data_IF_494693413846
#
_entry.id   IF_494693413846
#
_cell.length_a   1.000
_cell.length_b   1.000
_cell.length_c   1.000
_cell.angle_alpha   90.00
_cell.angle_beta   90.00
_cell.angle_gamma   90.00
#
_symmetry.space_group_name_H-M   'P 1'
#
loop_
_entity.id
_entity.type
_entity.pdbx_description
1 polymer ?
#
# COMPACT_ATOMS: atom_id res chain seq x y z
N UNK A 1 1.84 37.21 -17.64
CA UNK A 1 2.83 35.99 -18.20
C UNK A 1 2.42 35.25 -16.80
N UNK A 2 1.52 34.42 -16.79
CA UNK A 2 1.20 33.29 -16.01
C UNK A 2 2.15 32.46 -16.28
N UNK A 3 3.42 32.28 -15.32
CA UNK A 3 3.92 31.37 -15.67
C UNK A 3 3.77 30.16 -15.06
N UNK A 4 3.89 28.99 -15.61
CA UNK A 4 3.82 27.62 -14.80
C UNK A 4 4.46 27.49 -13.55
N UNK A 5 3.69 26.87 -12.30
CA UNK A 5 4.14 27.37 -10.97
C UNK A 5 5.67 26.49 -10.85
N UNK A 6 6.55 26.81 -9.93
CA UNK A 6 7.77 26.36 -9.89
C UNK A 6 7.63 24.60 -9.75
N UNK A 7 7.13 24.51 -8.58
CA UNK A 7 7.15 23.06 -8.23
C UNK A 7 6.28 22.16 -9.60
N UNK A 8 5.73 22.31 -10.27
CA UNK A 8 5.69 21.37 -11.56
C UNK A 8 6.54 22.02 -12.39
N UNK A 9 7.26 23.01 -12.69
CA UNK A 9 8.36 22.60 -13.40
C UNK A 9 9.79 21.90 -12.87
N UNK A 10 9.44 21.62 -11.99
CA UNK A 10 10.67 20.98 -10.95
C UNK A 10 10.26 19.63 -11.13
N UNK A 11 8.80 19.45 -11.27
CA UNK A 11 8.05 17.85 -11.82
C UNK A 11 8.92 17.74 -13.21
N UNK A 12 8.44 18.54 -13.61
CA UNK A 12 9.12 18.02 -15.45
C UNK A 12 10.42 17.24 -15.14
N UNK A 13 10.98 18.27 -14.95
CA UNK A 13 12.81 18.21 -14.75
C UNK A 13 12.65 16.65 -14.12
N UNK A 14 12.64 16.49 -12.81
CA UNK A 14 12.35 15.33 -12.14
C UNK A 14 12.06 13.86 -13.09
N UNK A 15 10.82 14.12 -13.81
CA UNK A 15 10.57 13.28 -14.70
C UNK A 15 11.32 13.12 -15.76
N UNK A 16 12.03 14.02 -16.29
CA UNK A 16 12.51 13.73 -17.51
C UNK A 16 13.98 13.10 -16.82
N UNK A 17 14.60 13.25 -15.99
CA UNK A 17 15.55 12.24 -15.21
C UNK A 17 15.66 11.12 -14.55
N UNK A 18 14.20 10.97 -14.62
CA UNK A 18 13.78 9.80 -14.28
C UNK A 18 14.05 9.51 -12.30
N UNK A 19 14.02 10.56 -11.80
CA UNK A 19 14.34 11.40 -10.18
C UNK A 19 13.38 11.40 -9.13
N UNK A 20 12.20 11.62 -10.13
CA UNK A 20 11.03 12.14 -9.36
C UNK A 20 10.08 10.92 -7.66
N UNK A 21 9.78 11.36 -6.89
CA UNK A 21 9.24 10.63 -6.03
C UNK A 21 7.66 10.53 -6.05
N UNK A 22 7.17 9.53 -6.15
CA UNK A 22 5.39 9.28 -5.77
C UNK A 22 5.59 9.58 -4.35
N UNK A 23 3.63 9.80 -4.36
CA UNK A 23 2.96 10.23 -3.33
C UNK A 23 3.19 9.56 -2.25
N UNK A 24 3.81 9.53 -0.94
CA UNK A 24 4.02 8.51 0.05
C UNK A 24 2.83 8.69 0.97
N UNK A 25 2.01 7.47 0.85
CA UNK A 25 0.56 6.94 1.56
C UNK A 25 0.51 7.62 3.33
N UNK A 26 -0.33 8.30 4.00
CA UNK A 26 -0.09 7.73 5.20
C UNK A 26 -0.63 6.73 6.02
N UNK A 27 -0.02 5.98 6.35
CA UNK A 27 -0.28 4.49 6.79
C UNK A 27 0.26 4.48 8.14
N UNK A 28 -0.45 4.76 9.29
CA UNK A 28 -0.14 4.77 11.12
C UNK A 28 0.89 3.25 11.11
N UNK A 29 -0.25 1.97 10.70
CA UNK A 29 0.26 0.88 11.24
C UNK A 29 1.11 0.10 10.23
N UNK A 30 1.81 0.61 9.12
CA UNK A 30 2.34 0.04 8.25
C UNK A 30 1.50 -0.69 7.36
N UNK A 31 0.51 -1.31 7.78
CA UNK A 31 -0.23 -2.35 6.90
C UNK A 31 -2.19 -1.93 6.62
N UNK A 32 -1.96 -1.16 5.69
CA UNK A 32 -2.82 -0.47 4.87
C UNK A 32 -3.67 -0.69 4.06
N UNK A 33 -5.59 -0.43 3.55
CA UNK A 33 -5.70 -1.05 2.41
C UNK A 33 -6.36 0.18 2.15
N UNK A 34 -6.56 0.45 0.51
CA UNK A 34 -7.45 1.51 -0.05
C UNK A 34 -8.49 0.87 -0.58
N UNK A 35 -9.51 1.54 -0.99
CA UNK A 35 -10.43 1.17 -1.73
C UNK A 35 -9.95 1.52 -3.38
N UNK A 36 -9.89 1.22 -4.89
CA UNK A 36 -9.49 2.06 -5.95
C UNK A 36 -10.20 3.64 -5.28
N UNK A 37 -9.37 4.83 -5.64
CA UNK A 37 -9.48 5.91 -6.06
C UNK A 37 -9.29 6.02 -7.40
N UNK A 38 -9.64 7.64 -7.97
CA UNK A 38 -9.39 8.51 -9.10
C UNK A 38 -8.80 9.48 -8.49
N UNK A 39 -8.04 9.94 -9.37
CA UNK A 39 -7.53 11.15 -9.50
C UNK A 39 -7.05 12.11 -10.94
N UNK A 40 -6.74 13.08 -10.88
CA UNK A 40 -6.40 13.86 -11.65
C UNK A 40 -5.24 14.12 -11.80
N UNK A 41 -4.39 13.50 -12.99
CA UNK A 41 -2.83 13.58 -13.38
C UNK A 41 -2.93 13.83 -14.90
N UNK A 42 -1.50 13.35 -15.44
CA UNK A 42 -0.66 13.65 -16.46
C UNK A 42 -1.25 11.81 -17.06
N UNK A 43 -1.32 12.04 -18.17
CA UNK A 43 -0.91 10.32 -19.22
C UNK A 43 -0.46 11.05 -20.07
N UNK A 44 0.75 9.81 -20.68
CA UNK A 44 1.59 9.84 -21.72
C UNK A 44 1.13 9.20 -23.16
N UNK A 45 1.35 9.41 -24.45
CA UNK A 45 1.39 8.93 -25.07
C UNK A 45 2.61 9.19 -26.33
N UNK A 46 3.51 7.48 -26.69
CA UNK A 46 4.76 7.75 -27.82
C UNK A 46 4.05 6.76 -29.03
N UNK A 47 4.53 7.03 -30.20
CA UNK A 47 4.15 6.36 -31.04
C UNK A 47 5.71 6.42 -32.54
N UNK A 48 5.60 5.33 -33.05
CA UNK A 48 6.69 5.43 -34.18
C UNK A 48 6.16 6.03 -35.55
N UNK A 49 6.80 7.71 -35.97
CA UNK A 49 6.38 8.10 -37.09
C UNK A 49 7.46 8.24 -38.03
N UNK A 50 8.67 7.46 -37.92
CA UNK A 50 9.40 7.44 -38.61
C UNK A 50 9.34 7.18 -40.55
N UNK A 51 7.85 6.53 -40.83
CA UNK A 51 7.06 5.82 -41.84
C UNK A 51 7.10 7.63 -42.47
N UNK A 52 6.87 8.92 -41.60
CA UNK A 52 6.73 10.01 -41.92
C UNK A 52 7.49 11.11 -42.41
N UNK A 53 8.90 10.68 -42.27
CA UNK A 53 10.17 11.40 -42.77
C UNK A 53 10.34 11.20 -44.50
N UNK A 54 10.40 12.59 -44.39
CA UNK A 54 10.64 12.59 -45.89
C UNK A 54 12.12 13.11 -46.10
N UNK A 55 12.86 12.44 -47.25
CA UNK A 55 13.97 12.78 -47.28
C UNK A 55 14.82 13.37 -49.04
N UNK A 56 15.22 14.54 -48.88
CA UNK A 56 15.81 15.30 -49.89
C UNK A 56 16.90 15.42 -50.60
N UNK A 57 17.93 14.78 -51.24
CA UNK A 57 19.74 14.98 -51.37
C UNK A 57 19.98 15.28 -52.37
N UNK A 58 21.24 16.73 -52.58
CA UNK A 58 21.36 17.43 -53.26
C UNK A 58 22.74 16.80 -54.06
N UNK A 59 22.78 16.12 -55.10
CA UNK A 59 23.98 15.46 -55.86
C UNK A 59 24.66 16.40 -56.65
N UNK A 60 26.11 16.83 -56.18
CA UNK A 60 26.90 17.41 -57.43
C UNK A 60 27.90 16.50 -58.08
N UNK A 61 27.61 16.24 -59.66
CA UNK A 61 28.09 15.42 -60.42
C UNK A 61 28.77 14.21 -60.11
N UNK A 62 29.55 13.63 -58.89
CA UNK A 62 29.71 12.48 -58.35
C UNK A 62 30.05 12.24 -56.97
N UNK A 63 29.13 13.42 -56.19
CA UNK A 63 29.31 13.41 -54.85
C UNK A 63 28.06 13.88 -54.04
N UNK A 64 27.26 12.83 -53.28
CA UNK A 64 25.88 13.46 -52.59
C UNK A 64 26.56 14.69 -51.61
N UNK A 65 26.39 16.14 -51.04
CA UNK A 65 27.02 17.15 -50.80
C UNK A 65 25.50 17.37 -49.80
N UNK A 66 24.58 17.16 -49.86
CA UNK A 66 23.86 17.32 -48.48
C UNK A 66 22.44 16.38 -48.94
N UNK A 67 21.75 15.94 -47.38
CA UNK A 67 20.74 15.59 -47.13
C UNK A 67 20.20 16.32 -46.67
N UNK A 68 18.81 16.40 -46.58
CA UNK A 68 17.91 16.65 -45.61
C UNK A 68 16.26 15.80 -45.21
N UNK A 69 15.85 15.22 -44.40
CA UNK A 69 15.11 14.85 -43.53
C UNK A 69 13.95 15.58 -42.80
N UNK A 70 13.10 15.75 -43.70
CA UNK A 70 11.61 16.62 -42.94
C UNK A 70 10.58 15.66 -42.39
N UNK A 71 9.75 16.00 -41.55
CA UNK A 71 8.30 15.88 -40.80
C UNK A 71 7.62 16.50 -41.66
N UNK A 72 6.23 16.15 -41.66
CA UNK A 72 4.91 16.85 -41.39
C UNK A 72 4.75 18.00 -40.78
N UNK A 73 5.43 17.69 -39.52
CA UNK A 73 5.44 19.20 -38.56
C UNK A 73 5.81 20.05 -39.02
N UNK A 74 7.43 20.15 -40.15
CA UNK A 74 8.42 21.02 -40.66
C UNK A 74 9.69 21.05 -39.95
N UNK A 75 9.97 19.81 -38.89
CA UNK A 75 10.83 19.55 -38.64
C UNK A 75 12.01 18.73 -39.13
N UNK A 76 13.47 18.98 -39.15
CA UNK A 76 14.30 18.89 -40.07
C UNK A 76 15.89 18.71 -39.14
N UNK A 77 16.48 17.29 -40.30
CA UNK A 77 17.49 17.19 -39.89
C UNK A 77 18.74 17.45 -41.31
N UNK A 78 19.61 18.10 -40.83
CA UNK A 78 20.45 18.66 -42.54
C UNK A 78 21.77 17.87 -42.21
N UNK A 79 21.81 16.98 -42.89
CA UNK A 79 23.48 16.76 -43.21
C UNK A 79 24.30 17.66 -44.13
N UNK A 80 25.27 17.88 -44.26
CA UNK A 80 26.87 17.26 -42.88
C UNK A 80 26.38 18.44 -41.45
N UNK A 81 25.51 19.09 -41.17
CA UNK A 81 25.25 20.05 -40.42
C UNK A 81 25.39 19.14 -38.79
N UNK A 82 25.56 19.22 -37.77
CA UNK A 82 26.20 18.88 -36.56
C UNK A 82 25.00 18.57 -36.01
N UNK A 83 23.42 18.86 -36.14
CA UNK A 83 22.57 18.29 -35.52
C UNK A 83 22.31 16.86 -35.47
N UNK A 84 21.83 16.21 -34.23
CA UNK A 84 21.73 15.00 -34.17
C UNK A 84 20.56 14.62 -34.09
N UNK A 85 19.78 15.20 -32.99
CA UNK A 85 18.52 15.39 -32.57
C UNK A 85 17.75 16.82 -32.87
N UNK A 86 16.29 16.81 -33.43
CA UNK A 86 15.46 17.90 -33.29
C UNK A 86 14.12 17.11 -32.42
N UNK A 87 13.69 17.67 -31.41
CA UNK A 87 12.68 18.45 -31.13
C UNK A 87 11.77 19.21 -30.87
N UNK A 88 10.28 19.35 -30.91
CA UNK A 88 9.40 20.57 -30.99
C UNK A 88 8.31 19.89 -31.75
N UNK A 89 7.51 20.96 -32.22
CA UNK A 89 6.01 21.37 -32.86
C UNK A 89 6.23 21.21 -34.60
N UNK A 90 7.51 22.06 -34.89
CA UNK A 90 7.59 22.29 -36.15
C UNK A 90 7.04 23.58 -37.26
N UNK A 91 5.99 23.95 -35.82
CA UNK A 91 5.14 25.32 -36.67
C UNK A 91 6.16 26.28 -35.88
N UNK A 92 7.42 27.04 -36.10
CA UNK A 92 7.81 27.90 -35.34
C UNK A 92 6.97 29.45 -35.69
N UNK A 93 6.00 29.30 -35.54
CA UNK A 93 4.83 30.53 -35.57
C UNK A 93 3.77 30.41 -34.67
N UNK A 94 3.69 28.96 -33.98
CA UNK A 94 2.63 28.78 -32.94
C UNK A 94 3.65 29.07 -31.28
N UNK A 95 2.94 29.97 -30.50
CA UNK A 95 3.56 29.88 -29.43
C UNK A 95 2.92 29.28 -28.54
N UNK A 96 1.64 28.74 -28.55
CA UNK A 96 0.85 27.99 -28.17
C UNK A 96 1.35 25.76 -28.08
N UNK A 97 2.27 25.85 -28.72
CA UNK A 97 2.66 24.20 -29.24
C UNK A 97 1.14 23.76 -30.39
N UNK A 98 1.59 22.88 -30.77
CA UNK A 98 0.61 21.90 -31.79
C UNK A 98 -0.30 21.53 -30.84
N UNK A 99 -1.86 21.54 -30.55
CA UNK A 99 -2.53 20.81 -29.79
C UNK A 99 -3.18 19.94 -30.54
N UNK A 100 -2.79 18.79 -31.08
CA UNK A 100 -2.86 17.59 -32.35
C UNK A 100 -4.63 17.07 -31.63
N UNK A 101 -4.87 17.47 -30.98
CA UNK A 101 -6.58 16.97 -30.30
C UNK A 101 -7.40 17.63 -28.79
N UNK A 102 -8.23 17.60 -28.61
CA UNK A 102 -9.20 18.34 -27.60
C UNK A 102 -8.31 17.77 -26.36
N UNK A 103 -8.17 16.55 -26.46
CA UNK A 103 -7.81 15.73 -25.12
C UNK A 103 -5.83 15.75 -25.02
N UNK A 104 -4.84 16.49 -25.63
CA UNK A 104 -3.59 17.02 -25.59
C UNK A 104 -3.07 18.35 -25.14
N UNK A 105 -2.30 18.14 -24.15
CA UNK A 105 -1.81 19.50 -23.23
C UNK A 105 -0.84 20.27 -24.26
N UNK A 106 -0.07 19.24 -24.78
CA UNK A 106 0.95 19.52 -25.67
C UNK A 106 1.39 18.34 -26.42
N UNK A 107 2.23 18.02 -27.55
CA UNK A 107 2.71 16.84 -28.36
C UNK A 107 3.77 18.02 -28.96
N UNK A 108 4.21 16.82 -29.29
CA UNK A 108 6.37 17.31 -29.76
C UNK A 108 6.46 16.16 -30.69
N UNK A 109 7.22 16.38 -31.99
CA UNK A 109 7.51 15.39 -32.79
C UNK A 109 9.41 15.12 -32.35
N UNK A 110 9.50 14.07 -31.96
CA UNK A 110 11.33 13.93 -32.11
C UNK A 110 11.93 13.47 -33.58
N UNK A 111 12.79 14.15 -33.89
CA UNK A 111 13.40 13.48 -35.83
C UNK A 111 15.14 13.11 -34.41
N UNK A 112 15.66 11.81 -35.20
CA UNK A 112 17.06 11.67 -34.84
C UNK A 112 17.63 10.43 -35.44
N UNK A 113 19.24 10.62 -36.04
CA UNK A 113 19.98 9.74 -36.22
C UNK A 113 20.26 9.09 -35.27
N UNK A 114 19.96 7.49 -35.01
CA UNK A 114 20.22 6.57 -34.86
C UNK A 114 21.39 5.87 -34.67
N UNK A 115 22.81 5.76 -33.94
CA UNK A 115 23.66 5.67 -34.25
C UNK A 115 24.36 7.27 -34.03
N UNK A 116 25.92 7.33 -33.12
CA UNK A 116 26.66 8.16 -33.69
C UNK A 116 27.16 8.17 -35.12
N UNK A 117 27.23 8.97 -36.23
CA UNK A 117 27.94 9.43 -37.16
C UNK A 117 29.37 9.25 -37.12
N UNK A 118 29.41 7.53 -37.05
CA UNK A 118 31.01 7.55 -37.68
C UNK A 118 31.21 8.20 -38.75
N UNK A 119 31.56 9.24 -39.16
CA UNK A 119 32.46 9.98 -39.68
C UNK A 119 33.46 9.68 -39.69
N UNK A 120 33.92 8.19 -40.62
CA UNK A 120 35.50 7.49 -40.57
C UNK A 120 36.20 8.19 -41.64
N UNK A 121 37.29 8.73 -41.06
CA UNK A 121 38.15 9.55 -42.22
C UNK A 121 38.73 8.37 -43.11
N UNK A 122 38.65 7.30 -42.92
CA UNK A 122 38.97 5.98 -43.52
C UNK A 122 38.47 5.33 -44.52
N UNK A 123 38.17 5.79 -45.86
CA UNK A 123 38.21 4.56 -47.15
C UNK A 123 36.51 3.87 -47.06
N UNK A 124 36.15 3.99 -46.61
CA UNK A 124 34.79 3.56 -46.91
C UNK A 124 33.33 4.57 -46.45
N UNK A 125 33.12 4.98 -48.25
CA UNK A 125 32.11 5.82 -48.24
C UNK A 125 30.92 5.26 -47.52
N UNK A 126 30.46 5.75 -46.13
CA UNK A 126 29.01 5.70 -46.02
C UNK A 126 28.80 6.94 -46.98
N UNK A 127 27.81 6.76 -48.20
CA UNK A 127 27.29 7.57 -48.93
C UNK A 127 25.94 8.86 -47.62
N UNK A 128 26.27 9.66 -47.53
CA UNK A 128 25.27 11.17 -46.46
C UNK A 128 23.66 10.28 -46.72
N UNK A 129 23.63 9.27 -48.05
CA UNK A 129 22.13 9.09 -48.36
C UNK A 129 22.16 7.48 -47.24
N UNK A 130 23.17 6.73 -46.76
CA UNK A 130 22.92 5.67 -46.28
C UNK A 130 22.00 5.85 -44.55
N UNK A 131 22.69 6.85 -43.91
CA UNK A 131 21.93 7.44 -42.55
C UNK A 131 20.39 7.14 -42.34
N UNK A 132 20.17 6.52 -41.70
CA UNK A 132 19.09 6.01 -41.35
C UNK A 132 18.37 7.27 -40.27
N UNK A 133 17.14 7.51 -39.90
CA UNK A 133 16.73 8.73 -38.86
C UNK A 133 15.77 7.33 -38.39
N UNK A 134 15.17 7.70 -37.53
CA UNK A 134 14.02 7.70 -36.17
C UNK A 134 13.12 8.80 -36.04
N UNK A 135 11.65 8.81 -36.07
CA UNK A 135 10.93 9.79 -35.94
C UNK A 135 9.56 9.49 -34.34
N UNK A 136 9.82 10.43 -33.97
CA UNK A 136 8.59 9.73 -32.75
C UNK A 136 7.83 10.84 -32.13
N UNK A 137 6.36 10.33 -32.51
CA UNK A 137 5.63 11.83 -32.49
C UNK A 137 5.08 11.49 -30.79
N UNK A 138 5.27 12.12 -30.00
CA UNK A 138 4.89 12.00 -28.27
C UNK A 138 3.98 13.33 -27.85
N UNK A 139 2.83 13.12 -26.62
CA UNK A 139 2.21 13.98 -25.85
C UNK A 139 2.23 13.93 -24.69
N UNK A 140 1.74 14.49 -24.35
CA UNK A 140 1.41 15.00 -22.58
C UNK A 140 -0.36 15.06 -22.60
N UNK A 141 -1.33 14.33 -22.29
CA UNK A 141 -2.70 15.23 -21.73
C UNK A 141 -2.92 14.68 -20.61
N UNK A 142 -3.84 15.87 -19.83
CA UNK A 142 -4.84 15.69 -18.56
C UNK A 142 -5.60 14.32 -18.59
N UNK A 143 -5.35 13.47 -17.21
CA UNK A 143 -6.49 12.58 -17.78
C UNK A 143 -6.55 12.04 -15.81
N UNK A 144 -7.64 11.37 -16.35
CA UNK A 144 -8.32 10.84 -14.71
C UNK A 144 -7.35 9.31 -15.10
N UNK A 145 -7.34 8.97 -13.31
CA UNK A 145 -5.98 7.96 -12.92
C UNK A 145 -6.69 7.19 -12.19
N UNK A 146 -6.81 5.93 -12.05
CA UNK A 146 -8.14 5.15 -11.47
C UNK A 146 -6.74 4.05 -10.89
N UNK A 147 -6.49 4.19 -9.45
CA UNK A 147 -5.36 3.71 -8.85
C UNK A 147 -5.97 2.86 -8.11
N UNK A 148 -5.09 1.63 -7.37
CA UNK A 148 -5.35 0.30 -6.44
C UNK A 148 -4.08 0.23 -5.46
N UNK A 149 -4.27 0.45 -4.37
CA UNK A 149 -2.98 1.23 -3.15
C UNK A 149 -3.16 0.21 -2.03
N UNK A 150 -2.27 -0.67 -1.90
CA UNK A 150 -2.27 -1.56 -0.61
C UNK A 150 -0.72 -0.76 -0.09
N UNK A 151 -0.51 -1.03 1.41
CA UNK A 151 0.67 -0.95 2.35
C UNK A 151 0.81 -2.28 2.67
N UNK A 152 1.95 -2.89 2.65
CA UNK A 152 2.29 -3.82 3.56
C UNK A 152 3.58 -3.32 4.34
N UNK A 153 3.87 -3.97 5.57
CA UNK A 153 5.01 -3.74 6.34
C UNK A 153 5.84 -1.90 6.19
N UNK A 154 4.50 -1.16 5.99
CA UNK A 154 5.11 0.05 5.45
C UNK A 154 5.74 0.11 3.99
N UNK A 155 5.99 -0.78 3.34
CA UNK A 155 5.64 -0.02 1.75
C UNK A 155 4.58 -0.66 0.98
N UNK A 156 4.15 0.94 0.36
CA UNK A 156 3.24 0.98 -0.35
C UNK A 156 3.76 0.45 -2.20
N UNK A 157 2.45 -0.20 -2.41
CA UNK A 157 2.37 -0.47 -3.58
C UNK A 157 1.05 0.18 -4.01
N UNK A 158 1.44 0.75 -5.14
CA UNK A 158 0.51 1.62 -5.68
C UNK A 158 0.28 0.87 -7.35
N UNK A 159 -1.09 0.48 -7.87
CA UNK A 159 -0.84 0.31 -9.41
C UNK A 159 -1.75 0.82 -9.83
N UNK A 160 -1.47 1.46 -11.26
CA UNK A 160 -2.61 1.56 -11.98
C UNK A 160 -3.42 1.13 -12.56
N UNK A 161 -4.61 1.21 -12.47
CA UNK A 161 -5.67 0.06 -13.09
C UNK A 161 -6.09 0.48 -14.34
N UNK A 162 -6.18 1.83 -14.59
CA UNK A 162 -7.07 2.41 -15.90
C UNK A 162 -7.10 4.19 -15.92
N UNK A 163 -7.25 4.29 -17.14
CA UNK A 163 -6.74 6.05 -17.58
C UNK A 163 -8.30 6.23 -18.13
N UNK A 164 -8.57 7.81 -17.93
CA UNK A 164 -9.72 8.08 -18.71
C UNK A 164 -9.62 9.57 -19.16
N UNK A 165 -9.98 10.12 -20.39
CA UNK A 165 -9.16 10.88 -21.16
C UNK A 165 -9.80 12.57 -20.44
N UNK A 166 -9.40 12.92 -20.46
CA UNK A 166 -9.95 14.83 -20.15
C UNK A 166 -10.12 15.25 -20.89
N UNK A 167 -10.90 16.09 -21.52
CA UNK A 167 -11.52 16.77 -23.01
C UNK A 167 -11.04 18.20 -22.49
N UNK A 168 -10.60 19.30 -23.32
CA UNK A 168 -10.42 21.06 -23.45
C UNK A 168 -11.78 21.26 -23.23
N UNK A 169 -12.38 22.52 -23.07
CA UNK A 169 -13.29 22.75 -23.12
C UNK A 169 -12.86 24.11 -24.56
N UNK A 170 -14.33 23.68 -25.08
CA UNK A 170 -14.04 24.56 -26.50
C UNK A 170 -14.28 26.25 -26.32
N UNK A 171 -14.82 26.79 -25.36
CA UNK A 171 -15.59 28.21 -25.27
C UNK A 171 -13.79 29.14 -24.61
N UNK A 172 -13.46 28.35 -23.73
CA UNK A 172 -12.11 29.07 -22.94
C UNK A 172 -10.77 29.53 -24.01
N UNK A 173 -10.61 30.05 -25.65
CA UNK A 173 -9.67 29.70 -25.98
C UNK A 173 -8.93 31.27 -25.31
N UNK A 174 -8.10 31.75 -24.98
CA UNK A 174 -6.42 31.02 -25.00
C UNK A 174 -6.76 29.92 -23.46
N UNK A 175 -8.00 30.42 -22.52
CA UNK A 175 -7.66 29.67 -21.10
C UNK A 175 -8.07 28.60 -20.82
N UNK A 176 -7.82 27.76 -21.54
CA UNK A 176 -8.47 26.29 -22.00
C UNK A 176 -8.76 25.37 -20.59
N UNK A 177 -9.94 25.44 -19.76
CA UNK A 177 -9.98 24.25 -19.12
C UNK A 177 -10.20 22.49 -19.88
N UNK A 178 -9.80 21.79 -18.69
CA UNK A 178 -10.11 20.26 -19.46
C UNK A 178 -11.01 20.29 -17.72
N UNK A 179 -11.75 19.35 -18.80
CA UNK A 179 -12.78 18.74 -18.07
C UNK A 179 -13.28 17.61 -18.18
N UNK A 180 -13.71 16.55 -17.25
CA UNK A 180 -14.45 15.13 -17.30
C UNK A 180 -14.94 14.59 -16.11
N UNK A 181 -16.01 13.75 -16.96
CA UNK A 181 -16.44 13.17 -15.72
C UNK A 181 -17.04 11.39 -16.91
N UNK A 182 -15.75 10.69 -15.71
CA UNK A 182 -15.85 9.38 -16.18
C UNK A 182 -17.06 8.34 -15.86
N UNK A 183 -17.72 7.69 -16.41
CA UNK A 183 -18.79 6.90 -16.13
C UNK A 183 -18.16 5.30 -16.18
N UNK A 184 -18.65 4.27 -15.53
CA UNK A 184 -19.30 4.45 -13.78
C UNK A 184 -18.63 5.89 -13.18
N UNK A 185 -19.06 6.24 -12.22
CA UNK A 185 -18.60 7.20 -11.34
C UNK A 185 -17.95 6.63 -9.88
N UNK A 186 -16.71 6.53 -9.79
CA UNK A 186 -16.25 5.66 -8.82
C UNK A 186 -16.39 7.05 -7.22
N UNK A 187 -17.22 6.17 -5.93
CA UNK A 187 -17.34 7.25 -4.74
C UNK A 187 -16.75 5.99 -3.56
N UNK A 188 -15.71 6.14 -2.62
CA UNK A 188 -15.44 5.17 -1.68
C UNK A 188 -15.13 3.70 -2.61
N UNK A 189 -14.63 3.72 -3.32
CA UNK A 189 -14.63 2.03 -4.06
C UNK A 189 -15.52 1.41 -4.66
N UNK A 190 -16.99 2.53 -4.78
CA UNK A 190 -17.81 1.54 -5.52
C UNK A 190 -18.55 2.24 -6.67
N UNK A 191 -18.71 1.33 -7.77
CA UNK A 191 -19.26 2.65 -9.15
C UNK A 191 -20.80 2.60 -8.91
N UNK A 192 -20.58 3.59 -9.21
CA UNK A 192 -22.47 4.40 -9.66
C UNK A 192 -22.47 4.63 -10.62
N UNK A 193 -23.80 4.53 -11.74
CA UNK A 193 -23.76 5.14 -13.33
C UNK A 193 -24.79 6.21 -13.23
N UNK A 194 -24.36 6.50 -14.54
CA UNK A 194 -24.83 8.21 -13.99
C UNK A 194 -26.25 8.05 -14.09
N UNK A 195 -26.95 7.16 -14.39
CA UNK A 195 -28.78 7.05 -14.20
C UNK A 195 -29.38 7.34 -12.44
N UNK A 196 -28.37 6.88 -11.98
CA UNK A 196 -28.84 7.27 -10.53
C UNK A 196 -28.88 8.50 -9.71
N UNK A 197 -27.82 9.56 -10.81
CA UNK A 197 -27.57 11.07 -10.65
C UNK A 197 -28.62 12.05 -11.82
N UNK A 198 -29.72 11.16 -11.79
CA UNK A 198 -30.78 12.21 -12.66
C UNK A 198 -31.14 13.81 -11.94
N UNK A 199 -31.50 13.58 -10.77
CA UNK A 199 -32.23 14.48 -10.38
C UNK A 199 -30.98 15.19 -9.04
N UNK A 200 -31.28 16.43 -9.11
CA UNK A 200 -30.39 17.96 -8.43
C UNK A 200 -30.64 17.07 -6.41
N UNK A 201 -29.71 17.01 -5.90
CA UNK A 201 -29.69 17.23 -4.24
C UNK A 201 -28.64 17.88 -3.27
N UNK A 202 -28.56 17.93 -2.43
CA UNK A 202 -27.28 18.62 -1.51
C UNK A 202 -25.89 18.28 -1.66
N UNK A 203 -25.64 16.89 -2.23
CA UNK A 203 -24.50 16.66 -2.85
C UNK A 203 -24.36 16.63 -4.44
N UNK A 204 -25.42 16.05 -5.01
CA UNK A 204 -25.33 16.31 -6.45
C UNK A 204 -25.65 17.46 -6.89
N UNK A 205 -24.61 18.43 -6.90
CA UNK A 205 -24.86 19.91 -7.58
C UNK A 205 -24.26 20.17 -9.06
N UNK A 206 -23.37 19.28 -9.67
CA UNK A 206 -22.23 19.68 -10.91
C UNK A 206 -23.09 19.07 -11.66
N UNK A 207 -24.59 19.67 -12.72
CA UNK A 207 -24.16 19.69 -13.93
C UNK A 207 -24.06 19.10 -14.82
N UNK A 208 -23.80 18.32 -15.63
CA UNK A 208 -23.04 17.40 -16.82
C UNK A 208 -23.99 16.75 -17.82
N UNK A 209 -23.27 17.38 -18.78
CA UNK A 209 -24.55 16.45 -20.00
C UNK A 209 -23.13 15.49 -20.43
N UNK A 210 -23.55 14.80 -21.52
CA UNK A 210 -22.88 13.39 -22.57
C UNK A 210 -22.50 12.20 -21.89
N UNK A 211 -22.99 12.33 -20.18
CA UNK A 211 -23.19 11.31 -19.82
C UNK A 211 -24.21 10.25 -19.15
N UNK A 212 -25.30 10.80 -19.92
CA UNK A 212 -26.63 10.20 -19.92
C UNK A 212 -26.89 9.33 -20.97
N UNK A 213 -27.25 7.90 -21.49
CA UNK A 213 -27.97 7.55 -22.51
C UNK A 213 -28.60 8.44 -23.32
N UNK A 214 -28.26 8.69 -24.62
CA UNK A 214 -28.88 9.22 -25.62
C UNK A 214 -28.31 11.11 -25.99
N UNK A 215 -27.63 11.08 -24.84
CA UNK A 215 -27.59 12.58 -24.11
C UNK A 215 -28.91 13.50 -24.47
N UNK A 216 -29.65 13.41 -23.78
CA UNK A 216 -31.04 14.03 -24.07
C UNK A 216 -30.79 14.60 -22.85
N UNK A 217 -30.63 14.47 -21.58
CA UNK A 217 -30.44 15.41 -20.82
C UNK A 217 -29.18 15.54 -19.58
N UNK A 218 -29.55 16.46 -18.88
CA UNK A 218 -28.11 16.59 -17.80
C UNK A 218 -28.28 15.49 -17.10
N UNK A 219 -27.02 14.73 -15.85
CA UNK A 219 -27.25 14.35 -14.88
C UNK A 219 -26.62 15.06 -14.06
N UNK A 220 -26.76 15.37 -12.10
CA UNK A 220 -26.54 15.92 -11.70
C UNK A 220 -25.45 15.28 -10.50
N UNK A 221 -24.17 15.23 -10.99
CA UNK A 221 -22.76 14.61 -10.37
C UNK A 221 -22.56 15.53 -8.95
N UNK A 222 -22.14 14.44 -7.94
CA UNK A 222 -21.18 14.89 -7.01
C UNK A 222 -20.29 15.34 -7.51
N UNK A 223 -19.52 15.78 -6.47
CA UNK A 223 -17.99 16.48 -7.16
C UNK A 223 -17.21 15.50 -7.05
N UNK A 224 -16.73 14.36 -5.94
CA UNK A 224 -16.22 13.14 -6.36
C UNK A 224 -16.16 12.16 -7.37
N UNK A 225 -17.33 12.81 -8.57
CA UNK A 225 -17.09 12.60 -10.32
C UNK A 225 -16.98 13.10 -11.00
N UNK A 226 -16.62 14.74 -10.95
CA UNK A 226 -16.55 15.53 -11.43
C UNK A 226 -15.09 15.92 -11.54
N UNK A 227 -14.08 16.05 -12.40
CA UNK A 227 -12.64 16.32 -12.66
C UNK A 227 -12.47 17.38 -13.52
N UNK A 228 -11.57 18.73 -13.28
CA UNK A 228 -11.50 19.78 -13.74
C UNK A 228 -9.94 20.09 -13.11
N UNK A 229 -8.93 20.60 -15.12
CA UNK A 229 -7.94 21.50 -14.71
C UNK A 229 -8.23 22.29 -15.00
N UNK A 230 -7.91 23.51 -14.23
CA UNK A 230 -8.53 25.02 -14.29
C UNK A 230 -7.20 25.54 -14.65
N UNK A 231 -7.51 26.72 -15.85
CA UNK A 231 -5.84 28.09 -16.00
C UNK A 231 -4.53 26.76 -16.49
N UNK A 232 -4.79 26.07 -17.35
CA UNK A 232 -3.77 25.40 -18.21
C UNK A 232 -3.15 26.23 -19.02
N UNK A 233 -2.87 27.65 -19.25
CA UNK A 233 -2.61 28.25 -19.80
C UNK A 233 -1.05 28.58 -19.49
N UNK A 234 -0.52 28.78 -17.99
CA UNK A 234 0.98 28.54 -17.54
C UNK A 234 1.50 26.86 -18.37
N UNK A 235 0.90 26.07 -18.01
CA UNK A 235 0.96 24.66 -18.97
C UNK A 235 1.74 24.87 -20.51
N UNK A 236 0.61 25.23 -20.96
CA UNK A 236 0.98 25.21 -22.34
C UNK A 236 1.84 26.60 -23.00
N UNK A 237 2.11 27.25 -22.10
CA UNK A 237 2.85 28.18 -22.63
C UNK A 237 4.63 27.63 -22.58
N UNK A 238 4.76 26.95 -21.05
CA UNK A 238 5.96 26.33 -20.58
C UNK A 238 6.18 25.07 -21.51
N UNK A 239 5.29 24.49 -21.49
CA UNK A 239 5.90 22.66 -22.17
C UNK A 239 6.09 22.74 -23.65
N UNK A 240 5.57 23.59 -24.48
CA UNK A 240 6.35 23.89 -26.06
C UNK A 240 8.04 23.90 -25.71
N UNK A 241 8.00 25.04 -25.04
CA UNK A 241 9.51 25.52 -24.83
C UNK A 241 10.29 24.22 -24.31
N UNK A 242 9.79 23.97 -23.13
CA UNK A 242 10.55 22.84 -22.63
C UNK A 242 10.72 21.70 -23.27
N UNK A 243 9.53 21.40 -24.55
CA UNK A 243 9.42 20.28 -25.22
C UNK A 243 10.46 20.49 -26.77
N UNK A 244 10.93 21.64 -26.43
CA UNK A 244 11.80 21.96 -28.01
C UNK A 244 13.07 21.98 -27.47
N UNK A 245 13.60 21.61 -28.51
CA UNK A 245 15.03 21.52 -28.14
C UNK A 245 15.74 21.31 -29.85
N UNK A 246 17.27 20.84 -29.36
CA UNK A 246 18.38 20.16 -30.52
C UNK A 246 19.54 19.35 -29.34
N UNK A 247 20.38 18.41 -29.98
CA UNK A 247 21.14 17.79 -29.63
C UNK A 247 22.72 18.04 -30.65
N UNK A 248 23.48 18.83 -30.31
CA UNK A 248 24.62 18.83 -31.08
C UNK A 248 25.52 17.80 -30.97
N UNK A 249 26.19 17.33 -32.45
CA UNK A 249 27.43 16.41 -31.97
C UNK A 249 28.82 17.57 -32.11
N UNK A 250 29.13 17.38 -30.87
CA UNK A 250 30.70 18.04 -30.69
C UNK A 250 31.64 16.58 -30.10
N UNK A 251 32.76 16.31 -30.37
CA UNK A 251 33.46 15.61 -29.57
C UNK A 251 34.13 15.78 -28.42
N UNK A 252 33.67 17.37 -28.23
CA UNK A 252 34.16 17.58 -26.73
C UNK A 252 33.49 18.22 -25.71
N UNK A 253 31.98 18.53 -26.12
CA UNK A 253 31.09 19.01 -24.99
C UNK A 253 29.42 18.61 -25.77
N UNK A 254 28.96 17.75 -24.69
CA UNK A 254 27.29 17.59 -24.84
C UNK A 254 26.36 18.90 -25.61
N UNK A 255 26.70 19.99 -26.27
CA UNK A 255 25.73 20.57 -26.41
C UNK A 255 24.63 20.05 -26.77
N UNK A 256 23.40 19.56 -25.56
CA UNK A 256 22.35 19.50 -25.64
C UNK A 256 21.13 20.46 -25.30
N UNK A 257 20.47 21.50 -26.03
CA UNK A 257 19.75 22.11 -25.24
C UNK A 257 17.74 21.89 -25.56
N UNK A 258 17.32 21.70 -24.30
CA UNK A 258 17.45 21.50 -22.83
C UNK A 258 18.67 20.35 -22.61
N UNK A 259 19.05 20.51 -21.35
CA UNK A 259 20.27 19.69 -20.83
C UNK A 259 19.46 18.37 -20.77
N UNK A 260 18.15 18.05 -20.57
CA UNK A 260 17.73 16.62 -20.19
C UNK A 260 17.41 16.01 -21.51
N UNK A 261 17.76 16.61 -22.73
CA UNK A 261 17.66 16.20 -24.08
C UNK A 261 18.42 15.10 -24.56
N UNK A 262 20.12 15.36 -23.41
CA UNK A 262 20.79 14.11 -23.57
C UNK A 262 20.73 12.98 -23.39
N UNK A 263 19.92 13.27 -22.26
CA UNK A 263 19.14 11.84 -22.10
C UNK A 263 18.46 10.82 -23.16
N UNK A 264 17.69 11.67 -23.75
CA UNK A 264 16.60 10.95 -24.60
C UNK A 264 17.54 10.20 -26.03
N UNK A 265 18.46 11.60 -26.45
CA UNK A 265 19.24 10.74 -27.54
C UNK A 265 20.63 9.58 -26.89
N UNK A 266 20.61 9.71 -25.90
CA UNK A 266 21.59 8.76 -25.07
C UNK A 266 22.93 7.82 -26.01
N UNK A 267 23.35 8.98 -26.68
CA UNK A 267 24.93 9.18 -27.11
C UNK A 267 24.21 8.27 -28.94
N UNK A 268 23.11 8.49 -29.60
CA UNK A 268 22.68 7.77 -30.69
C UNK A 268 21.70 6.30 -30.48
N UNK A 269 21.67 5.99 -29.02
CA UNK A 269 20.71 4.65 -28.97
C UNK A 269 18.96 5.64 -28.61
N UNK A 270 18.59 5.92 -29.36
CA UNK A 270 17.15 6.24 -29.04
C UNK A 270 16.05 5.44 -29.47
N UNK A 271 15.33 4.99 -28.77
CA UNK A 271 14.58 3.88 -29.37
C UNK A 271 12.76 4.12 -28.54
N UNK A 272 12.09 3.93 -29.67
CA UNK A 272 10.45 4.10 -29.45
C UNK A 272 10.41 4.01 -27.17
N UNK A 273 10.84 2.74 -26.96
CA UNK A 273 10.75 2.30 -25.51
C UNK A 273 11.64 3.07 -24.77
N UNK A 274 12.92 3.53 -24.96
CA UNK A 274 13.51 4.65 -24.19
C UNK A 274 12.12 6.45 -24.24
N UNK A 275 12.05 6.99 -25.41
CA UNK A 275 11.09 7.75 -25.55
C UNK A 275 10.00 7.86 -24.71
N UNK A 276 9.28 6.27 -24.55
CA UNK A 276 7.71 5.83 -23.60
C UNK A 276 8.24 6.60 -22.42
N UNK A 277 9.30 5.88 -22.12
CA UNK A 277 9.76 5.60 -20.70
C UNK A 277 9.80 7.03 -20.08
N UNK A 278 10.55 8.14 -21.06
CA UNK A 278 10.77 9.06 -20.11
C UNK A 278 9.62 10.13 -20.56
N UNK A 279 8.60 9.95 -21.24
CA UNK A 279 7.39 10.75 -21.54
C UNK A 279 6.54 10.27 -19.90
N UNK A 280 6.34 8.48 -19.92
CA UNK A 280 5.62 8.15 -18.53
C UNK A 280 6.07 8.83 -17.66
N UNK A 281 7.48 8.86 -17.34
CA UNK A 281 8.30 9.36 -15.95
C UNK A 281 7.73 10.61 -15.89
N UNK A 282 7.66 11.33 -16.65
CA UNK A 282 7.18 12.91 -17.05
C UNK A 282 5.80 13.09 -15.95
N UNK A 283 5.07 12.18 -17.04
CA UNK A 283 3.48 12.24 -16.69
C UNK A 283 3.05 11.38 -15.46
N UNK A 284 3.80 10.72 -14.58
CA UNK A 284 3.45 10.77 -13.46
C UNK A 284 4.52 11.36 -12.46
N UNK A 285 5.45 11.88 -12.70
CA UNK A 285 6.13 13.10 -11.76
C UNK A 285 5.07 13.94 -12.05
N UNK A 286 4.27 14.60 -12.90
CA UNK A 286 3.58 15.85 -12.64
C UNK A 286 2.12 15.28 -12.11
N UNK A 287 1.92 13.96 -12.28
CA UNK A 287 0.68 13.41 -11.42
C UNK A 287 1.25 13.88 -9.82
N UNK A 288 2.55 12.73 -9.50
CA UNK A 288 2.90 13.26 -8.11
C UNK A 288 2.55 14.64 -7.99
N UNK A 289 3.66 15.23 -8.44
CA UNK A 289 3.13 16.93 -7.91
C UNK A 289 1.54 17.17 -8.14
N UNK A 290 0.39 16.98 -8.93
CA UNK A 290 -0.44 17.48 -9.08
C UNK A 290 -1.02 17.05 -8.09
N UNK A 291 -1.28 15.93 -7.38
CA UNK A 291 -1.71 14.91 -5.91
C UNK A 291 -1.32 15.81 -4.56
N UNK A 292 -0.21 15.94 -4.99
CA UNK A 292 0.61 17.15 -3.61
C UNK A 292 -0.02 18.63 -3.31
N UNK A 293 -0.23 19.22 -4.66
CA UNK A 293 -0.02 20.53 -4.63
C UNK A 293 -1.51 21.41 -4.83
N UNK A 294 -2.89 19.59 -5.21
CA UNK A 294 -4.10 19.80 -5.23
C UNK A 294 -5.09 20.75 -4.18
N UNK A 295 -5.91 21.71 -4.42
CA UNK A 295 -6.37 22.31 -3.80
C UNK A 295 -7.31 21.80 -2.70
N UNK A 296 -7.02 21.88 -1.37
CA UNK A 296 -7.33 21.34 -0.02
C UNK A 296 -9.37 21.31 -0.37
N UNK A 297 -9.65 21.85 -0.76
CA UNK A 297 -10.99 22.59 -1.06
C UNK A 297 -12.15 21.32 -2.07
N UNK A 298 -11.64 20.87 -2.84
CA UNK A 298 -11.78 20.35 -3.78
C UNK A 298 -10.92 18.89 -4.10
N UNK A 299 -9.62 18.84 -3.25
CA UNK A 299 -9.05 17.43 -3.87
C UNK A 299 -8.78 16.46 -2.50
N UNK A 300 -9.77 16.14 -2.01
CA UNK A 300 -9.86 15.87 -0.46
C UNK A 300 -8.92 14.17 -0.99
N UNK A 301 -7.91 13.78 0.24
CA UNK A 301 -7.11 12.43 0.36
C UNK A 301 -8.15 11.74 0.44
N UNK A 302 -7.85 10.01 -0.41
CA UNK A 302 -8.41 8.90 -0.87
C UNK A 302 -8.52 8.20 0.57
N UNK A 303 -9.26 7.67 1.46
CA UNK A 303 -9.39 7.24 2.48
C UNK A 303 -9.42 5.74 2.60
N UNK A 304 -8.40 5.11 3.63
CA UNK A 304 -7.94 3.42 3.59
C UNK A 304 -8.20 2.83 4.79
N UNK A 305 -8.44 2.11 5.31
CA UNK A 305 -8.51 1.25 6.34
C UNK A 305 -7.08 0.75 6.83
N UNK A 306 -6.68 1.00 8.18
CA UNK A 306 -5.76 0.40 8.46
C UNK A 306 -5.90 -0.81 9.60
N UNK A 307 -5.26 -1.50 8.80
CA UNK A 307 -5.36 -3.13 10.01
C UNK A 307 -4.34 -2.83 10.81
N UNK A 308 -4.93 -3.24 12.44
CA UNK A 308 -4.12 -3.69 13.70
C UNK A 308 -4.04 -5.07 13.83
N UNK A 309 -2.62 -5.23 13.98
CA UNK A 309 -2.40 -7.11 14.65
C UNK A 309 -3.08 -7.10 16.10
N UNK A 310 -4.11 -8.07 16.56
CA UNK A 310 -4.70 -8.43 17.92
C UNK A 310 -4.30 -9.83 17.89
N UNK A 311 -4.34 -9.96 19.26
CA UNK A 311 -4.23 -11.05 19.91
C UNK A 311 -5.29 -12.21 20.06
N UNK A 312 -5.51 -12.97 18.89
CA UNK A 312 -6.66 -13.45 19.05
C UNK A 312 -6.47 -15.01 19.87
N UNK A 313 -6.99 -15.01 20.91
CA UNK A 313 -6.97 -15.94 22.04
C UNK A 313 -8.31 -16.79 21.82
N UNK A 314 -7.91 -18.14 21.20
CA UNK A 314 -8.62 -19.48 20.96
C UNK A 314 -8.55 -20.13 22.49
N UNK A 315 -9.19 -20.33 23.48
CA UNK A 315 -9.82 -20.92 24.63
C UNK A 315 -10.46 -22.40 24.13
N UNK A 316 -9.28 -23.88 24.46
CA UNK A 316 -9.56 -24.68 24.01
C UNK A 316 -10.20 -25.19 25.53
N UNK A 317 -11.65 -25.13 25.55
CA UNK A 317 -12.46 -25.87 26.69
C UNK A 317 -12.48 -27.25 26.87
N UNK A 318 -11.89 -28.21 26.28
CA UNK A 318 -11.83 -30.01 26.46
C UNK A 318 -10.63 -30.06 27.49
N UNK A 319 -9.83 -28.97 27.32
CA UNK A 319 -8.42 -29.08 28.31
C UNK A 319 -8.67 -28.76 29.81
N UNK A 320 -9.82 -27.54 29.82
CA UNK A 320 -10.37 -27.32 31.25
C UNK A 320 -10.85 -28.41 31.77
N UNK A 321 -11.14 -29.45 31.06
CA UNK A 321 -12.45 -30.66 31.96
C UNK A 321 -11.64 -31.16 33.28
N UNK A 322 -10.35 -31.38 32.66
CA UNK A 322 -9.61 -32.09 33.54
C UNK A 322 -9.38 -31.47 35.19
N UNK A 323 -8.79 -30.50 35.55
CA UNK A 323 -8.88 -29.60 36.63
C UNK A 323 -9.80 -29.02 37.06
N UNK A 324 -11.00 -29.25 36.66
CA UNK A 324 -12.68 -28.94 36.78
C UNK A 324 -12.85 -30.70 37.31
N UNK A 325 -12.75 -31.58 36.71
CA UNK A 325 -13.08 -33.20 37.01
C UNK A 325 -12.50 -33.19 38.59
N UNK A 326 -11.05 -32.57 38.99
CA UNK A 326 -10.43 -32.66 39.94
C UNK A 326 -10.53 -32.10 40.95
N UNK A 327 -11.24 -30.59 40.97
CA UNK A 327 -11.58 -29.81 41.74
C UNK A 327 -12.55 -30.54 42.39
N UNK A 328 -13.96 -30.83 41.57
CA UNK A 328 -15.57 -32.13 41.91
C UNK A 328 -14.84 -32.90 42.58
N UNK A 329 -13.99 -33.61 42.40
CA UNK A 329 -13.28 -34.55 42.99
C UNK A 329 -13.13 -34.72 44.66
N UNK A 330 -12.44 -33.26 44.34
CA UNK A 330 -11.67 -33.06 46.15
C UNK A 330 -12.70 -32.57 46.75
N UNK A 331 -13.38 -31.57 46.30
CA UNK A 331 -14.88 -31.46 46.69
C UNK A 331 -15.31 -32.40 47.18
N UNK A 332 -16.13 -33.22 46.85
CA UNK A 332 -16.67 -34.65 47.01
C UNK A 332 -16.01 -35.32 47.97
N UNK A 333 -15.11 -35.81 48.28
CA UNK A 333 -14.12 -36.15 49.00
C UNK A 333 -13.66 -35.67 50.06
N UNK A 334 -14.10 -34.04 50.59
CA UNK A 334 -13.87 -33.58 52.01
C UNK A 334 -15.08 -33.66 52.59
N UNK A 335 -16.11 -33.62 51.59
CA UNK A 335 -17.65 -33.66 51.80
C UNK A 335 -18.00 -34.86 52.67
N UNK A 336 -17.14 -35.83 52.20
CA UNK A 336 -17.78 -36.98 52.32
C UNK A 336 -16.37 -37.54 53.58
N UNK A 337 -15.31 -36.87 53.84
CA UNK A 337 -14.31 -36.98 54.94
C UNK A 337 -15.32 -36.21 56.42
N UNK A 338 -15.71 -35.31 56.09
CA UNK A 338 -16.71 -34.22 57.15
C UNK A 338 -17.89 -35.07 57.58
N UNK A 339 -18.43 -36.09 56.29
CA UNK A 339 -20.13 -36.64 56.66
C UNK A 339 -19.53 -37.75 57.83
N UNK A 340 -18.57 -38.47 57.39
CA UNK A 340 -18.13 -39.94 57.99
C UNK A 340 -17.79 -39.32 59.28
N UNK A 341 -16.53 -38.01 59.61
CA UNK A 341 -16.05 -37.94 60.88
C UNK A 341 -16.98 -37.31 61.97
N UNK A 342 -17.98 -36.50 61.37
CA UNK A 342 -19.23 -35.98 62.31
C UNK A 342 -19.72 -37.47 62.37
N UNK A 343 -20.17 -38.44 61.64
CA UNK A 343 -21.28 -39.75 61.67
C UNK A 343 -20.57 -40.81 62.72
N UNK A 344 -19.18 -40.55 62.81
CA UNK A 344 -18.38 -41.13 63.86
C UNK A 344 -17.90 -40.51 64.85
N UNK A 345 -18.40 -39.41 65.25
CA UNK A 345 -17.69 -38.46 66.70
C UNK A 345 -19.04 -39.21 67.50
N UNK A 346 -19.85 -39.88 67.41
CA UNK A 346 -20.56 -40.67 68.46
C UNK A 346 -19.77 -41.80 69.49
N UNK A 347 -18.56 -42.20 68.82
CA UNK A 347 -17.80 -42.95 69.70
C UNK A 347 -16.34 -42.38 70.01
N UNK A 348 -16.70 -41.87 71.37
CA UNK A 348 -15.10 -41.16 71.39
C UNK A 348 -14.00 -42.19 71.81
N UNK A 349 -12.97 -41.92 70.75
CA UNK A 349 -11.85 -42.45 70.34
C UNK A 349 -10.88 -42.21 71.50
N UNK A 350 -11.06 -42.95 72.23
CA UNK A 350 -10.19 -43.22 73.32
C UNK A 350 -8.64 -43.92 73.47
N UNK A 351 -9.05 -44.40 72.81
CA UNK A 351 -7.74 -45.06 71.52
C UNK A 351 -6.51 -44.14 71.50
N UNK A 352 -5.53 -43.83 72.18
CA UNK A 352 -4.62 -42.94 71.90
C UNK A 352 -4.45 -41.91 73.11
N UNK A 353 -5.52 -41.98 73.55
CA UNK A 353 -5.95 -40.33 74.83
C UNK A 353 -4.93 -40.69 76.13
N UNK A 354 -4.03 -40.33 76.61
CA UNK A 354 -3.31 -40.67 77.80
C UNK A 354 -4.21 -40.21 79.13
N UNK A 355 -5.19 -39.05 78.95
CA UNK A 355 -6.14 -38.43 79.89
C UNK A 355 -7.43 -39.40 79.98
N UNK A 356 -7.76 -40.39 79.20
CA UNK A 356 -9.01 -41.19 79.25
C UNK A 356 -8.30 -42.00 80.24
N UNK A 357 -7.06 -42.37 80.51
CA UNK A 357 -6.58 -43.38 81.13
C UNK A 357 -6.12 -43.05 82.58
N UNK A 358 -5.42 -41.72 82.84
CA UNK A 358 -5.58 -40.48 83.85
C UNK A 358 -7.14 -40.90 84.74
N UNK A 359 -8.15 -40.08 83.54
CA UNK A 359 -9.33 -40.22 84.81
C UNK A 359 -10.48 -41.43 84.58
N UNK A 360 -10.35 -42.34 83.84
CA UNK A 360 -10.89 -43.51 83.66
C UNK A 360 -9.87 -44.94 84.21
N UNK A 361 -8.24 -44.78 85.25
CA UNK A 361 -7.81 -45.76 85.63
C UNK A 361 -8.41 -47.50 85.76
N UNK A 362 -7.34 -47.90 85.99
CA UNK A 362 -7.24 -49.22 86.60
C UNK A 362 -8.23 -49.41 87.71
N UNK A 363 -9.05 -50.24 87.78
CA UNK A 363 -9.17 -50.46 89.14
C UNK A 363 -7.86 -50.99 90.11
N UNK A 364 -8.39 -50.12 91.22
CA UNK A 364 -7.38 -50.09 92.90
C UNK A 364 -6.59 -51.40 93.08
N UNK A 365 -7.33 -52.38 93.22
CA UNK A 365 -7.19 -53.72 93.42
C UNK A 365 -6.66 -54.67 92.66
N UNK A 366 -6.89 -54.25 91.04
CA UNK A 366 -6.25 -55.18 89.96
C UNK A 366 -4.94 -54.16 89.70
N UNK A 367 -4.97 -53.04 89.94
CA UNK A 367 -3.67 -52.03 89.79
C UNK A 367 -2.44 -52.89 90.94
N UNK A 368 -3.04 -53.68 92.33
CA UNK A 368 -2.27 -53.51 93.30
C UNK A 368 -1.69 -55.23 93.23
N UNK A 369 -2.08 -55.62 92.07
CA UNK A 369 -1.92 -57.41 91.74
C UNK A 369 -0.38 -57.36 91.34
N UNK A 370 -0.17 -56.41 89.92
CA UNK A 370 0.85 -55.93 89.19
C UNK A 370 1.62 -55.07 90.06
N UNK A 371 1.81 -54.26 90.90
CA UNK A 371 2.54 -53.49 91.45
C UNK A 371 4.02 -54.01 92.02
N UNK A 372 3.74 -55.53 92.34
CA UNK A 372 4.61 -56.27 93.18
C UNK A 372 5.56 -56.58 91.88
N UNK A 373 5.07 -57.01 90.56
CA UNK A 373 5.81 -57.72 89.51
C UNK A 373 6.45 -56.52 88.48
N UNK A 374 6.30 -54.91 88.66
CA UNK A 374 6.55 -54.28 88.09
C UNK A 374 7.72 -53.35 88.46
N UNK A 375 8.49 -53.37 88.34
CA UNK A 375 10.03 -52.44 89.39
C UNK A 375 10.86 -51.61 88.68
N UNK A 376 10.82 -52.02 87.36
CA UNK A 376 11.27 -51.13 85.92
C UNK A 376 10.63 -51.11 84.48
N UNK A 377 10.66 -50.20 83.35
CA UNK A 377 9.88 -49.78 82.68
C UNK A 377 10.03 -50.57 81.28
N UNK A 378 10.88 -51.64 81.25
CA UNK A 378 10.74 -52.50 80.49
C UNK A 378 10.02 -54.02 81.01
N UNK A 379 9.49 -54.13 81.93
CA UNK A 379 8.53 -55.21 82.57
C UNK A 379 7.14 -54.41 82.20
N UNK A 380 6.58 -53.00 82.68
CA UNK A 380 5.43 -52.34 82.44
C UNK A 380 5.22 -53.15 80.96
N UNK A 381 5.93 -52.66 79.73
CA UNK A 381 5.30 -53.00 78.56
C UNK A 381 4.93 -54.58 78.16
N UNK A 382 5.84 -55.43 79.40
CA UNK A 382 5.40 -56.62 78.88
C UNK A 382 4.19 -57.23 79.75
N UNK A 383 4.02 -56.01 80.68
CA UNK A 383 2.43 -56.80 81.83
C UNK A 383 1.79 -55.84 80.57
N UNK A 384 1.33 -54.79 80.70
CA UNK A 384 0.66 -54.54 79.43
C UNK A 384 0.04 -54.94 78.33
N UNK A 385 1.27 -55.62 77.88
CA UNK A 385 0.69 -55.99 76.18
C UNK A 385 -0.43 -57.73 77.05
N UNK A 386 -0.20 -58.41 78.16
CA UNK A 386 -1.13 -59.40 78.66
C UNK A 386 -2.18 -58.76 79.04
N UNK A 387 -2.67 -57.74 80.30
CA UNK A 387 -3.54 -57.35 80.79
C UNK A 387 -4.46 -56.52 79.28
N UNK A 388 -5.90 -57.37 78.85
CA UNK A 388 -7.01 -57.26 78.33
C UNK A 388 -8.06 -55.96 79.24
N UNK A 389 -8.66 -55.06 79.30
CA UNK A 389 -9.25 -54.03 79.90
C UNK A 389 -10.33 -53.90 78.98
N UNK A 390 -11.36 -53.71 79.56
CA UNK A 390 -12.89 -53.27 78.97
C UNK A 390 -13.26 -52.23 80.19
N UNK A 391 -14.40 -51.39 79.51
CA UNK A 391 -14.70 -49.95 80.16
C UNK A 391 -16.05 -50.82 81.31
N UNK A 392 -15.76 -50.72 82.32
CA UNK A 392 -16.86 -51.38 83.18
C UNK A 392 -17.31 -49.94 84.09
N UNK A 393 -18.70 -50.32 84.79
CA UNK A 393 -19.26 -49.26 85.37
C UNK A 393 -19.12 -50.06 87.05
N UNK A 394 -18.71 -49.48 87.83
CA UNK A 394 -18.48 -50.22 89.27
C UNK A 394 -19.12 -49.66 90.39
N UNK A 395 -19.78 -48.48 89.71
CA UNK A 395 -20.63 -47.83 91.03
C UNK A 395 -20.43 -46.12 91.70
N UNK A 396 -19.28 -46.47 91.54
CA UNK A 396 -18.45 -45.26 92.03
C UNK A 396 -17.66 -44.42 90.57
N UNK A 397 -18.32 -44.61 89.20
CA UNK A 397 -17.80 -44.36 87.80
C UNK A 397 -17.07 -45.40 87.21
N UNK A 398 -17.14 -44.95 85.81
CA UNK A 398 -16.63 -45.63 84.74
C UNK A 398 -14.81 -45.99 84.68
N UNK A 399 -14.91 -47.35 85.07
CA UNK A 399 -13.17 -47.89 85.01
C UNK A 399 -12.79 -48.86 84.13
N UNK A 400 -11.74 -48.98 83.58
CA UNK A 400 -11.44 -49.94 82.97
C UNK A 400 -11.10 -51.28 84.03
N UNK A 401 -11.84 -52.28 83.41
CA UNK A 401 -11.93 -53.36 84.47
C UNK A 401 -10.86 -54.60 83.68
N UNK A 402 -10.05 -55.59 84.08
CA UNK A 402 -9.39 -56.13 83.38
C UNK A 402 -10.68 -57.45 82.88
N UNK A 403 -10.58 -57.59 81.91
CA UNK A 403 -11.25 -59.14 81.26
C UNK A 403 -10.35 -60.33 81.61
N UNK A 404 -10.90 -61.25 82.02
CA UNK A 404 -10.32 -62.36 82.23
C UNK A 404 -10.22 -63.35 80.83
N UNK A 405 -8.76 -63.78 80.87
CA UNK A 405 -8.48 -64.60 79.97
C UNK A 405 -9.44 -65.67 79.88
N UNK A 406 -10.31 -66.23 78.69
CA UNK A 406 -10.82 -67.02 78.16
C UNK A 406 -9.79 -67.93 77.54
#
# INVERSE_FOLDING_TARGET
MTTLDLPMQAALYQGAYNSFQGVEPACGTGNCTYPEYRTLGMCSYCEDNSAAVNRTCIDSKTTTTACNWTLPSGLQLTLPYPVMMVMGSGNNNSVYGTTWNETALVATDILTFPGAPTMSSSSSSSSIADFQTAAYKCSLSPCVRTYQLNVTQGVPHETLVGTSPVTRETIDLPWSSYTAAPMPCLIDGVYHDASEFTQPNATNTFETWGVLPGNTSAAHLPKECVFWYLNTLGAQEFLPGFLSGSVWYAPEVDESDPPWLGQLYNAGNTSLELVARIWDSMADSMTANMRRNGDESNSAPARGVAKHTVTCVSVRWPWLAYPAVLLALTAVFLVATIVESVGRSGFHIWKGNPLALLFHGLDGKEVAKYRGEVTHEGQMEQVAKKVRVRMGDLGSGMQLVEVPAH
#
